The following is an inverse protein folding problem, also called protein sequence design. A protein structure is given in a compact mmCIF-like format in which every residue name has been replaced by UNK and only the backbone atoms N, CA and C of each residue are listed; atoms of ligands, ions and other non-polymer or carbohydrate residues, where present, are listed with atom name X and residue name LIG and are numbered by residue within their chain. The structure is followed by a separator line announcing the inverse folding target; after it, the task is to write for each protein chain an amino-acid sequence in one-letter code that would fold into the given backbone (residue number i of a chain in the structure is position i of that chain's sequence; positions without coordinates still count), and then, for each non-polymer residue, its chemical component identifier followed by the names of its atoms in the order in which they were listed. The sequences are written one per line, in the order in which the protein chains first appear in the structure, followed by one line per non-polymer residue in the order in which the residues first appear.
data_IF_490846978640
#
_entry.id   IF_490846978640
#
_cell.length_a   1.000
_cell.length_b   1.000
_cell.length_c   1.000
_cell.angle_alpha   90.00
_cell.angle_beta   90.00
_cell.angle_gamma   90.00
#
_symmetry.space_group_name_H-M   'P 1'
#
loop_
_entity.id
_entity.type
_entity.pdbx_description
1 polymer ?
#
# COMPACT_ATOMS: atom_id res chain seq x y z
N UNK A 1 6.03 19.96 18.66
CA UNK A 1 6.42 18.86 19.26
C UNK A 1 5.63 17.78 18.28
N UNK A 2 6.83 16.92 17.84
CA UNK A 2 6.88 16.28 16.36
C UNK A 2 5.89 14.99 17.54
N UNK A 3 5.08 14.29 17.26
CA UNK A 3 4.15 13.38 17.42
C UNK A 3 4.36 11.93 16.74
N UNK A 4 5.43 11.21 17.45
CA UNK A 4 5.15 9.98 16.95
C UNK A 4 4.49 9.30 16.06
N UNK A 5 4.64 8.76 15.26
CA UNK A 5 3.37 8.43 14.35
C UNK A 5 3.57 6.89 14.60
N UNK A 6 2.24 6.79 14.51
CA UNK A 6 1.53 4.99 15.16
C UNK A 6 1.10 4.74 13.92
N UNK A 7 1.70 3.62 13.14
CA UNK A 7 0.79 2.90 11.56
C UNK A 7 -0.19 2.19 12.28
N UNK A 8 -0.91 1.91 13.34
CA UNK A 8 -1.88 1.06 13.46
C UNK A 8 -3.28 1.50 14.21
N UNK A 9 -2.72 2.76 14.33
CA UNK A 9 -3.74 3.88 14.93
C UNK A 9 -4.36 4.71 14.58
N UNK A 10 -3.34 5.33 13.11
CA UNK A 10 -3.45 6.40 12.01
C UNK A 10 -4.95 5.90 11.16
N UNK A 11 -5.88 6.77 11.50
CA UNK A 11 -7.63 7.37 10.57
C UNK A 11 -7.11 6.92 8.66
N UNK A 12 -7.42 5.72 8.53
CA UNK A 12 -6.99 5.85 6.93
C UNK A 12 -8.35 6.56 6.26
N UNK A 13 -8.92 7.30 6.92
CA UNK A 13 -9.79 8.21 6.06
C UNK A 13 -9.78 9.44 6.06
N UNK A 14 -10.26 10.23 5.29
CA UNK A 14 -10.04 11.78 4.73
C UNK A 14 -8.57 12.33 4.85
N UNK A 15 -7.89 13.39 4.65
CA UNK A 15 -6.82 13.57 4.39
C UNK A 15 -5.88 13.49 5.45
N UNK A 16 -4.48 13.13 5.46
CA UNK A 16 -3.01 12.97 6.09
C UNK A 16 -2.18 12.95 5.58
N UNK A 17 -1.41 14.48 6.40
CA UNK A 17 -0.06 14.57 6.36
C UNK A 17 0.98 13.61 7.44
N UNK A 18 1.85 12.83 6.46
CA UNK A 18 2.89 12.11 7.51
C UNK A 18 4.35 12.95 6.96
N UNK A 19 5.21 13.29 8.30
CA UNK A 19 6.60 14.00 7.94
C UNK A 19 7.38 12.55 8.20
N UNK A 20 8.34 13.34 7.29
CA UNK A 20 9.07 11.88 7.56
C UNK A 20 10.93 11.56 6.61
N UNK A 21 11.46 12.28 7.77
CA UNK A 21 13.10 12.91 7.11
C UNK A 21 13.67 11.39 6.47
N UNK A 22 14.71 11.66 5.82
CA UNK A 22 15.71 10.22 5.45
C UNK A 22 16.09 9.81 6.74
N UNK A 23 15.76 8.37 6.61
CA UNK A 23 16.30 6.93 7.51
C UNK A 23 14.78 6.71 8.41
N UNK A 24 13.93 7.34 8.25
CA UNK A 24 12.66 7.38 9.17
C UNK A 24 11.72 6.30 9.01
N UNK A 25 12.18 5.33 8.09
CA UNK A 25 11.01 3.99 7.81
C UNK A 25 10.33 4.27 6.88
N UNK A 26 10.24 5.80 6.35
CA UNK A 26 8.50 6.02 5.34
C UNK A 26 8.06 4.52 4.71
N UNK A 27 9.18 3.91 3.95
CA UNK A 27 8.71 2.43 3.24
C UNK A 27 7.96 1.54 4.22
N UNK A 28 8.48 1.54 5.00
CA UNK A 28 8.15 0.36 6.29
C UNK A 28 6.34 0.78 6.86
N UNK A 29 6.50 2.13 6.82
CA UNK A 29 5.37 2.65 7.50
C UNK A 29 4.30 2.82 6.44
N UNK A 30 4.82 3.15 4.68
CA UNK A 30 3.52 2.43 4.07
C UNK A 30 3.05 1.40 3.88
N UNK A 31 4.13 0.43 3.84
CA UNK A 31 4.05 -1.02 3.86
C UNK A 31 3.16 -1.60 5.13
N UNK A 32 3.11 -1.22 5.91
CA UNK A 32 2.44 -0.95 7.48
C UNK A 32 0.81 -0.82 7.02
N UNK A 33 0.82 0.52 6.57
CA UNK A 33 -0.92 1.17 6.17
C UNK A 33 -1.32 0.34 5.21
N UNK A 34 -0.84 -0.07 4.01
CA UNK A 34 -1.29 -1.06 3.09
C UNK A 34 -1.36 -2.38 3.56
N UNK A 35 -0.99 -2.67 4.40
CA UNK A 35 -1.32 -4.47 4.68
C UNK A 35 -2.73 -3.61 5.81
N UNK A 36 -2.97 -2.77 6.61
CA UNK A 36 -4.17 -2.43 7.47
C UNK A 36 -4.85 -2.61 6.68
N UNK A 37 -5.00 -1.55 4.93
CA UNK A 37 -6.25 -1.29 4.16
C UNK A 37 -6.24 -2.71 3.35
N UNK A 38 -5.53 -3.64 2.92
CA UNK A 38 -5.41 -5.24 3.00
C UNK A 38 -6.99 -6.00 3.94
N UNK A 39 -6.48 -5.87 5.15
CA UNK A 39 -7.17 -6.26 6.24
C UNK A 39 -8.09 -5.16 6.64
N UNK A 40 -8.73 -4.93 6.56
CA UNK A 40 -9.56 -3.76 6.81
C UNK A 40 -9.76 -3.33 8.30
N UNK A 41 -8.22 -3.51 8.67
CA UNK A 41 -7.68 -3.05 10.16
C UNK A 41 -7.75 -1.70 10.93
N UNK A 42 -8.51 -2.27 12.19
CA UNK A 42 -8.44 -0.64 12.60
C UNK A 42 -9.81 -0.50 13.89
N UNK A 43 -9.70 0.29 14.75
CA UNK A 43 -10.67 0.72 14.88
C UNK A 43 -12.23 1.37 14.43
N UNK A 44 -13.19 1.51 15.01
CA UNK A 44 -14.52 2.41 14.37
C UNK A 44 -14.31 4.19 14.13
N UNK A 45 -13.76 4.39 13.28
CA UNK A 45 -13.43 5.64 13.06
C UNK A 45 -11.74 6.00 12.53
N UNK A 46 -11.26 4.24 12.43
CA UNK A 46 -9.71 4.54 12.54
C UNK A 46 -9.67 3.59 10.97
N UNK A 47 -10.53 2.44 10.79
CA UNK A 47 -10.20 1.86 9.93
C UNK A 47 -11.04 2.40 8.17
N UNK A 48 -10.69 2.13 6.98
CA UNK A 48 -11.18 2.30 6.29
C UNK A 48 -12.31 1.30 6.08
N UNK A 49 -13.61 1.93 5.42
CA UNK A 49 -14.95 1.49 5.27
C UNK A 49 -14.92 -0.13 5.21
N UNK A 50 -13.79 -0.59 3.94
CA UNK A 50 -13.90 -2.19 3.83
C UNK A 50 -12.17 -2.72 3.59
N UNK A 51 -12.16 -3.85 3.69
CA UNK A 51 -10.84 -4.42 3.05
C UNK A 51 -10.63 -4.16 1.79
N UNK A 52 -9.50 -3.73 1.43
CA UNK A 52 -9.18 -3.35 0.14
C UNK A 52 -8.49 -4.79 -0.97
N UNK A 53 -8.38 -4.67 -2.18
CA UNK A 53 -7.37 -5.57 -2.63
C UNK A 53 -6.40 -4.54 -3.42
N UNK A 54 -5.02 -4.91 -3.59
CA UNK A 54 -4.28 -3.81 -4.11
C UNK A 54 -4.14 -3.14 -5.38
N UNK A 55 -5.46 -3.46 -6.27
CA UNK A 55 -5.81 -2.76 -7.24
C UNK A 55 -6.39 -1.53 -6.90
N UNK A 56 -7.24 -1.27 -5.65
CA UNK A 56 -8.24 -0.78 -4.69
C UNK A 56 -6.98 0.68 -4.45
N UNK A 57 -5.91 -0.03 -4.16
CA UNK A 57 -4.99 0.80 -3.12
C UNK A 57 -3.74 1.64 -4.43
N UNK A 58 -4.06 2.86 -4.40
CA UNK A 58 -3.40 3.94 -5.50
C UNK A 58 -2.19 4.01 -4.17
N UNK A 59 -0.74 4.34 -5.29
CA UNK A 59 0.47 4.68 -4.48
C UNK A 59 1.24 5.27 -5.83
N UNK A 60 1.53 7.00 -5.58
CA UNK A 60 2.41 7.38 -6.22
C UNK A 60 3.48 7.49 -5.76
N UNK A 61 4.88 7.84 -6.54
CA UNK A 61 5.96 8.01 -6.30
C UNK A 61 6.54 8.51 -7.59
N UNK A 62 7.93 9.35 -7.36
CA UNK A 62 8.43 10.03 -8.57
C UNK A 62 9.40 9.19 -9.59
N UNK A 63 9.85 7.83 -9.18
CA UNK A 63 10.81 7.22 -9.73
C UNK A 63 10.31 5.45 -9.87
N UNK A 64 10.48 5.33 -11.60
CA UNK A 64 9.98 3.69 -11.29
C UNK A 64 10.84 2.78 -10.98
N UNK A 65 12.12 3.04 -10.55
CA UNK A 65 13.06 2.52 -8.94
C UNK A 65 12.30 2.64 -8.00
N UNK A 66 11.78 3.65 -7.38
CA UNK A 66 10.73 3.28 -5.80
C UNK A 66 9.34 2.83 -6.18
N UNK A 67 9.06 2.74 -7.57
CA UNK A 67 7.89 2.10 -7.87
C UNK A 67 7.98 0.57 -7.78
N UNK A 68 9.46 -0.01 -8.39
CA UNK A 68 9.31 -0.99 -8.25
C UNK A 68 10.19 -2.24 -6.55
N UNK A 69 10.41 -1.28 -5.94
CA UNK A 69 11.35 -1.67 -4.56
C UNK A 69 9.61 -1.28 -3.50
N UNK A 70 8.92 -0.48 -3.92
CA UNK A 70 7.92 -0.19 -2.93
C UNK A 70 6.68 -1.53 -3.17
N UNK A 71 6.43 -1.87 -4.58
CA UNK A 71 5.91 -3.49 -4.75
C UNK A 71 6.76 -4.13 -4.01
N UNK A 72 8.17 -4.85 -4.45
CA UNK A 72 8.57 -5.79 -3.64
C UNK A 72 8.28 -5.87 -2.21
N UNK A 73 8.92 -4.50 -1.32
CA UNK A 73 8.25 -4.49 -0.11
C UNK A 73 7.21 -4.73 0.69
N UNK A 74 6.14 -4.40 -0.27
CA UNK A 74 4.86 -4.61 0.29
C UNK A 74 4.29 -5.64 -0.29
N UNK A 75 4.94 -6.80 -1.28
CA UNK A 75 4.67 -8.46 -1.33
C UNK A 75 5.46 -8.72 -0.17
N UNK A 76 6.79 -8.52 0.46
CA UNK A 76 7.36 -9.21 1.06
C UNK A 76 6.51 -9.10 2.39
N UNK A 77 5.93 -7.81 3.18
CA UNK A 77 5.39 -7.42 4.28
C UNK A 77 4.44 -8.38 4.29
N UNK A 78 3.44 -8.36 3.08
CA UNK A 78 1.86 -9.33 3.21
C UNK A 78 2.30 -10.62 3.35
N UNK A 79 3.36 -11.30 2.81
CA UNK A 79 3.48 -12.23 2.60
C UNK A 79 4.18 -12.48 4.31
N UNK A 80 4.87 -11.62 5.10
CA UNK A 80 5.52 -11.89 6.27
C UNK A 80 4.66 -12.41 7.27
N UNK A 81 3.43 -11.02 6.91
CA UNK A 81 2.07 -11.12 8.22
C UNK A 81 1.91 -12.17 7.59
N UNK A 82 1.46 -12.59 6.73
CA UNK A 82 0.71 -14.33 6.67
C UNK A 82 1.35 -15.59 6.89
N UNK A 83 2.74 -15.39 7.00
CA UNK A 83 2.81 -16.46 7.83
C UNK A 83 3.00 -16.10 9.48
N UNK A 84 3.36 -15.02 10.29
CA UNK A 84 3.29 -14.69 11.03
C UNK A 84 2.04 -15.01 12.11
N UNK A 85 0.61 -14.57 11.20
CA UNK A 85 -0.75 -14.83 11.35
C UNK A 85 -0.70 -16.47 11.55
N UNK A 86 -0.14 -17.18 10.35
CA UNK A 86 -0.04 -18.57 10.76
C UNK A 86 0.78 -18.86 11.68
N UNK A 87 1.61 -18.58 12.60
CA UNK A 87 2.48 -18.86 13.74
C UNK A 87 3.70 -19.81 13.00
N UNK A 88 3.68 -20.01 11.70
CA UNK A 88 5.15 -19.79 10.51
C UNK A 88 6.45 -19.33 10.79
N UNK A 89 6.00 -18.24 10.88
CA UNK A 89 7.39 -17.12 10.82
C UNK A 89 7.42 -16.08 12.32
N UNK A 90 8.14 -16.82 13.38
CA UNK A 90 8.67 -15.77 14.61
C UNK A 90 9.74 -15.91 14.24
N UNK A 91 9.63 -14.12 13.66
CA UNK A 91 11.47 -13.43 13.54
C UNK A 91 11.81 -13.40 14.92
N UNK A 92 13.00 -12.87 14.73
CA UNK A 92 14.09 -13.15 15.82
C UNK A 92 14.77 -11.97 15.77
N UNK A 93 14.76 -10.71 16.39
CA UNK A 93 13.40 -10.14 17.57
C UNK A 93 12.25 -10.04 16.68
N UNK A 94 10.87 -10.16 17.80
CA UNK A 94 9.78 -10.35 17.24
C UNK A 94 9.43 -8.84 16.31
N UNK A 95 8.68 -9.13 15.73
CA UNK A 95 8.39 -7.82 14.71
C UNK A 95 6.86 -6.87 15.77
N UNK A 96 7.38 -5.85 16.38
CA UNK A 96 6.06 -5.29 17.34
C UNK A 96 5.06 -4.89 16.96
N UNK A 97 5.22 -4.56 15.67
CA UNK A 97 3.72 -4.11 14.56
C UNK A 97 3.06 -4.83 14.42
N UNK A 98 3.60 -6.64 14.25
CA UNK A 98 2.83 -7.28 13.98
C UNK A 98 2.21 -8.37 14.87
N UNK A 99 2.87 -8.36 15.74
CA UNK A 99 2.69 -8.74 17.52
C UNK A 99 1.43 -8.11 17.47
N UNK A 100 1.60 -6.77 17.85
CA UNK A 100 0.06 -6.22 18.11
C UNK A 100 -0.81 -6.19 17.49
N UNK A 101 -0.91 -6.17 16.33
CA UNK A 101 -1.64 -6.22 14.83
C UNK A 101 -2.30 -7.70 15.11
N UNK A 102 -1.80 -8.94 15.50
CA UNK A 102 -2.01 -9.87 15.34
C UNK A 102 -3.08 -10.28 16.86
N UNK A 103 -2.37 -9.54 17.98
CA UNK A 103 -3.57 -8.93 19.09
C UNK A 103 -5.07 -9.29 18.82
N UNK A 104 -5.30 -8.67 17.74
CA UNK A 104 -6.64 -8.11 17.57
C UNK A 104 -7.51 -9.25 16.93
N UNK A 105 -6.54 -10.37 16.51
CA UNK A 105 -7.41 -11.67 16.20
C UNK A 105 -7.22 -12.43 17.10
N UNK A 106 -8.12 -12.94 17.86
CA UNK A 106 -8.50 -13.51 18.59
C UNK A 106 -8.71 -15.28 18.65
N UNK A 107 -9.20 -15.34 17.57
CA UNK A 107 -9.42 -16.77 17.35
C UNK A 107 -8.15 -17.40 15.81
N UNK A 108 -8.25 -18.50 16.22
CA UNK A 108 -7.18 -19.42 15.12
C UNK A 108 -7.82 -19.02 14.00
N UNK A 109 -8.94 -19.13 13.43
CA UNK A 109 -10.16 -19.50 12.23
C UNK A 109 -9.87 -18.00 11.57
N UNK A 110 -10.12 -16.48 12.29
CA UNK A 110 -9.76 -15.23 11.95
C UNK A 110 -8.04 -15.21 12.08
N UNK A 111 -7.12 -15.67 12.50
CA UNK A 111 -6.36 -15.45 12.11
C UNK A 111 -5.46 -16.24 10.70
N UNK A 112 -6.05 -17.42 10.33
CA UNK A 112 -5.83 -18.21 9.33
C UNK A 112 -6.88 -17.46 7.76
N UNK A 113 -7.75 -16.94 8.18
CA UNK A 113 -9.01 -16.30 7.36
C UNK A 113 -8.23 -14.62 6.95
N UNK A 114 -7.16 -13.86 7.65
CA UNK A 114 -6.59 -12.93 7.59
C UNK A 114 -5.46 -13.42 6.53
N UNK A 115 -4.68 -14.52 6.44
CA UNK A 115 -3.41 -14.72 6.92
C UNK A 115 -3.81 -15.17 5.41
N UNK A 116 -5.00 -15.57 4.52
CA UNK A 116 -5.33 -16.24 3.43
C UNK A 116 -5.65 -15.26 2.47
N UNK A 117 -5.87 -13.66 3.21
CA UNK A 117 -6.01 -12.83 2.60
C UNK A 117 -4.88 -12.20 2.07
N UNK A 118 -4.30 -12.31 3.15
CA UNK A 118 -2.72 -11.74 2.93
C UNK A 118 -2.00 -12.34 1.42
N UNK A 119 -2.27 -13.64 1.60
CA UNK A 119 -1.30 -14.16 0.50
C UNK A 119 -1.97 -13.89 -1.04
N UNK A 120 -3.40 -14.11 -0.73
CA UNK A 120 -4.32 -13.26 -2.27
C UNK A 120 -3.60 -11.84 -2.80
N UNK A 121 -3.63 -11.09 -1.37
CA UNK A 121 -3.46 -10.13 -1.88
C UNK A 121 -1.76 -9.77 -2.30
N UNK A 122 -0.81 -10.78 -1.75
CA UNK A 122 0.72 -10.83 -1.98
C UNK A 122 1.12 -11.53 -3.60
N UNK A 123 -0.10 -12.18 -4.00
CA UNK A 123 0.35 -12.71 -4.89
C UNK A 123 -0.19 -12.18 -6.23
N UNK A 124 -1.43 -10.91 -6.09
CA UNK A 124 -2.20 -10.05 -6.96
C UNK A 124 -1.41 -9.11 -6.78
N UNK A 125 0.09 -9.00 -6.14
CA UNK A 125 0.61 -7.25 -6.36
C UNK A 125 1.27 -6.91 -7.61
N UNK A 126 1.46 -7.81 -8.69
CA UNK A 126 1.60 -7.61 -10.28
C UNK A 126 0.71 -6.51 -10.62
N UNK A 127 -1.14 -6.69 -10.01
CA UNK A 127 -1.81 -5.81 -10.41
C UNK A 127 -2.14 -4.73 -9.60
N UNK A 128 -0.99 -4.38 -8.64
CA UNK A 128 -0.96 -3.38 -8.14
C UNK A 128 -1.46 -2.10 -8.38
N UNK A 129 -2.39 -1.03 -7.91
CA UNK A 129 -1.90 0.23 -8.85
C UNK A 129 -1.11 1.70 -7.96
N UNK A 130 0.43 0.45 -8.32
CA UNK A 130 1.44 1.45 -7.94
C UNK A 130 2.41 1.78 -8.96
N UNK A 131 2.42 3.29 -9.28
CA UNK A 131 2.70 4.18 -10.31
C UNK A 131 3.94 5.30 -10.14
N UNK A 132 4.43 5.71 -11.12
CA UNK A 132 4.90 6.86 -11.15
C UNK A 132 3.80 8.16 -11.22
N UNK A 133 3.99 9.17 -10.60
CA UNK A 133 3.22 10.46 -10.74
C UNK A 133 2.96 10.52 -12.32
N UNK A 134 3.89 10.63 -13.43
CA UNK A 134 3.18 10.64 -14.83
C UNK A 134 2.38 9.11 -15.62
N UNK A 135 2.99 8.27 -14.96
CA UNK A 135 2.69 7.31 -15.21
C UNK A 135 1.04 7.07 -15.15
N UNK A 136 0.43 7.73 -13.83
CA UNK A 136 -0.90 7.48 -13.55
C UNK A 136 -1.69 8.53 -14.33
N UNK A 137 -1.00 10.04 -14.07
CA UNK A 137 -1.68 10.97 -15.06
C UNK A 137 -2.03 10.62 -16.37
N UNK A 138 -1.29 9.78 -17.07
CA UNK A 138 -1.09 9.77 -18.62
C UNK A 138 -2.34 8.20 -18.66
N UNK A 139 -2.51 7.65 -17.96
CA UNK A 139 -3.15 6.10 -17.50
C UNK A 139 -4.76 6.61 -17.34
N UNK A 140 -4.80 8.09 -16.29
CA UNK A 140 -6.22 8.37 -16.46
C UNK A 140 -6.62 9.18 -17.56
N UNK A 141 -5.22 9.86 -17.86
CA UNK A 141 -6.05 10.96 -19.96
C UNK A 141 -6.64 9.87 -20.74
N UNK A 142 -5.88 8.77 -20.64
CA UNK A 142 -6.07 7.87 -21.63
C UNK A 142 -7.68 7.20 -21.01
N UNK A 143 -7.67 6.77 -19.85
CA UNK A 143 -9.12 5.74 -19.64
C UNK A 143 -10.43 6.98 -19.57
N UNK A 144 -10.25 8.73 -19.73
CA UNK A 144 -11.13 9.69 -19.52
C UNK A 144 -10.94 9.90 -21.01
N UNK A 145 -10.41 9.60 -22.48
CA UNK A 145 -10.13 10.41 -23.34
C UNK A 145 -11.30 10.82 -24.00
N UNK A 146 -12.22 9.23 -23.65
CA UNK A 146 -14.04 10.23 -24.33
C UNK A 146 -14.58 10.99 -23.50
N UNK A 147 -13.97 11.34 -22.43
CA UNK A 147 -15.06 12.28 -21.60
C UNK A 147 -14.40 13.67 -21.54
N UNK A 148 -12.82 13.65 -22.16
CA UNK A 148 -11.94 15.01 -22.70
C UNK A 148 -12.23 15.60 -23.94
N UNK A 149 -12.86 14.41 -24.49
CA UNK A 149 -13.10 14.96 -25.90
C UNK A 149 -11.48 14.79 -27.06
N UNK A 150 -9.95 14.62 -26.04
CA UNK A 150 -8.74 14.75 -27.06
C UNK A 150 -8.36 13.51 -27.68
N UNK A 151 -8.19 12.92 -28.80
CA UNK A 151 -7.35 12.74 -29.50
C UNK A 151 -6.71 11.56 -29.05
N UNK A 152 -7.49 9.81 -29.90
CA UNK A 152 -7.01 8.92 -29.32
C UNK A 152 -5.74 8.51 -28.98
N UNK A 153 -4.35 9.25 -29.42
CA UNK A 153 -3.34 9.19 -29.44
C UNK A 153 -2.23 10.08 -29.12
N UNK A 154 -2.53 10.37 -27.90
CA UNK A 154 -1.34 11.31 -27.23
C UNK A 154 -0.32 10.88 -27.10
N UNK A 155 1.17 11.41 -27.69
CA UNK A 155 2.70 10.14 -27.67
C UNK A 155 3.12 11.16 -26.41
N UNK A 156 3.63 10.80 -25.33
CA UNK A 156 4.31 11.20 -24.46
C UNK A 156 5.54 11.70 -24.69
N UNK A 157 5.54 12.65 -24.89
CA UNK A 157 7.17 13.17 -24.63
C UNK A 157 8.05 13.59 -23.34
N UNK A 158 8.96 12.65 -23.55
CA UNK A 158 9.78 12.57 -22.39
C UNK A 158 10.73 13.85 -22.18
N UNK A 159 10.87 14.45 -22.96
CA UNK A 159 11.17 15.72 -22.94
C UNK A 159 10.50 16.88 -23.62
N UNK A 160 10.74 18.00 -23.00
CA UNK A 160 10.79 19.87 -23.59
C UNK A 160 10.97 20.22 -24.63
N UNK A 161 12.07 19.26 -25.49
CA UNK A 161 12.48 19.60 -26.74
C UNK A 161 12.02 19.33 -27.94
N UNK A 162 10.92 18.39 -27.37
CA UNK A 162 10.64 17.70 -28.46
C UNK A 162 9.45 18.51 -28.89
N UNK A 163 8.95 19.43 -27.66
CA UNK A 163 7.55 20.59 -27.95
C UNK A 163 7.72 21.62 -29.36
N UNK A 164 8.59 21.57 -29.74
CA UNK A 164 9.48 22.92 -31.03
C UNK A 164 9.29 22.65 -32.05
#
# INVERSE_FOLDING_TARGET
MTTILDPLHLPLHGSRLIEASAGTGKTWTIAALYLRLILGHGAEGERFARALLPEDILVMTFTRAATQELKERIRDRLQSAARYFLGSDHATPPDPFLETLLADYSSPKTRAQAAHKLVLAADAMDDSAIFTIDAWCQRTLREHAFATGSDFRETLLLDETDLR
#
